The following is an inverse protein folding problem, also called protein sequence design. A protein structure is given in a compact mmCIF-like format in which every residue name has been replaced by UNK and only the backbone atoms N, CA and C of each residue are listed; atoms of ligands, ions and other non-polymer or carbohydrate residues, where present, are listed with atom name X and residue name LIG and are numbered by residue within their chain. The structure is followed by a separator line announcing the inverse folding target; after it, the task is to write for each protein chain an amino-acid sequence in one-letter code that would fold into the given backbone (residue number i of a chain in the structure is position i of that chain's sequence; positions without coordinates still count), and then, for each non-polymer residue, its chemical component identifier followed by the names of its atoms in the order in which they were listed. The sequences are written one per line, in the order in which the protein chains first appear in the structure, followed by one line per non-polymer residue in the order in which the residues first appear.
data_IF_459509805398
#
_entry.id   IF_459509805398
#
_cell.length_a   1.000
_cell.length_b   1.000
_cell.length_c   1.000
_cell.angle_alpha   90.00
_cell.angle_beta   90.00
_cell.angle_gamma   90.00
#
_symmetry.space_group_name_H-M   'P 1'
#
loop_
_entity.id
_entity.type
_entity.pdbx_description
1 polymer ?
#
# COMPACT_ATOMS: atom_id res chain seq x y z
N UNK A 1 -5.30 10.12 14.14
CA UNK A 1 -6.35 10.24 13.05
C UNK A 1 -7.51 9.38 13.06
N UNK A 2 -8.28 8.89 12.48
CA UNK A 2 -9.74 8.16 12.94
C UNK A 2 -9.06 7.06 13.11
N UNK A 3 -9.31 5.89 13.80
CA UNK A 3 -8.96 4.74 14.48
C UNK A 3 -10.57 3.79 13.61
N UNK A 4 -10.31 3.89 12.29
CA UNK A 4 -11.15 3.02 11.84
C UNK A 4 -10.19 1.98 10.32
N UNK A 5 -9.08 1.83 10.75
CA UNK A 5 -8.22 0.48 9.64
C UNK A 5 -7.22 1.24 9.25
N UNK A 6 -7.38 2.57 9.45
CA UNK A 6 -5.90 3.41 8.73
C UNK A 6 -5.03 3.09 8.85
N UNK A 7 -4.17 2.97 9.99
CA UNK A 7 -3.73 2.73 10.98
C UNK A 7 -3.01 1.41 10.64
N UNK A 8 -3.66 0.15 9.89
CA UNK A 8 -3.32 -0.85 9.61
C UNK A 8 -1.86 -1.35 9.11
N UNK A 9 -1.29 -0.60 8.06
CA UNK A 9 0.12 -0.48 7.36
C UNK A 9 1.10 -0.35 9.00
N UNK A 10 0.88 0.57 9.55
CA UNK A 10 2.12 0.87 10.68
C UNK A 10 1.93 -0.08 11.91
N UNK A 11 0.94 -1.26 11.86
CA UNK A 11 0.75 -2.20 13.14
C UNK A 11 1.94 -2.78 14.14
N UNK A 12 3.06 -2.76 12.97
CA UNK A 12 4.49 -3.67 13.60
C UNK A 12 5.57 -2.29 13.56
N UNK A 13 5.45 -0.91 14.02
CA UNK A 13 6.19 0.14 13.51
C UNK A 13 5.61 1.09 14.72
N UNK A 14 4.36 0.70 15.83
CA UNK A 14 4.25 1.63 16.70
C UNK A 14 4.45 1.12 18.11
N UNK A 15 5.06 1.78 19.02
CA UNK A 15 5.85 1.83 19.88
C UNK A 15 4.66 2.98 21.37
N UNK A 16 3.90 3.36 21.05
CA UNK A 16 2.56 4.18 21.68
C UNK A 16 1.57 4.67 20.78
N UNK A 17 0.42 4.28 21.34
CA UNK A 17 -1.21 4.70 20.96
C UNK A 17 -1.69 5.62 21.83
N UNK A 18 -2.26 6.78 21.62
CA UNK A 18 -2.92 7.48 22.11
C UNK A 18 -4.46 7.96 21.39
N UNK A 19 -5.42 8.15 22.49
CA UNK A 19 -6.44 8.19 22.15
C UNK A 19 -6.85 9.91 22.31
N UNK A 20 -6.97 10.40 21.49
CA UNK A 20 -7.13 11.88 21.25
C UNK A 20 -7.75 13.18 22.18
N UNK A 21 -8.03 13.69 22.92
CA UNK A 21 -8.84 14.02 23.70
C UNK A 21 -9.31 15.10 22.83
N UNK A 22 -11.45 14.61 23.10
CA UNK A 22 -11.99 15.01 22.11
C UNK A 22 -12.37 16.72 22.56
N UNK A 23 -11.47 17.09 24.07
CA UNK A 23 -11.78 19.01 24.59
C UNK A 23 -10.64 19.44 23.34
N UNK A 24 -9.96 18.74 22.73
CA UNK A 24 -9.07 19.49 21.52
C UNK A 24 -9.67 20.21 20.43
N UNK A 25 -11.13 19.45 20.57
CA UNK A 25 -12.11 20.10 19.15
C UNK A 25 -12.32 21.18 19.53
N UNK A 26 -12.38 22.43 18.54
CA UNK A 26 -12.67 23.58 18.50
C UNK A 26 -13.98 23.57 18.64
N UNK A 27 -14.19 24.33 19.80
CA UNK A 27 -15.90 24.83 20.38
C UNK A 27 -16.63 25.39 18.94
N UNK A 28 -16.09 25.79 17.87
CA UNK A 28 -17.44 26.22 17.39
C UNK A 28 -17.67 25.93 15.58
N UNK A 29 -17.02 24.64 15.71
CA UNK A 29 -17.26 24.11 14.44
C UNK A 29 -17.60 22.86 14.36
N UNK A 30 -17.88 22.74 12.68
CA UNK A 30 -18.53 21.14 12.53
C UNK A 30 -18.20 20.18 12.85
N UNK A 31 -19.58 19.06 13.61
CA UNK A 31 -19.76 17.52 13.55
C UNK A 31 -19.06 16.79 12.88
N UNK A 32 -18.94 17.02 11.35
CA UNK A 32 -18.35 16.05 10.38
C UNK A 32 -17.40 16.87 10.11
N UNK A 33 -16.20 16.85 10.55
CA UNK A 33 -14.56 17.47 9.93
C UNK A 33 -13.55 17.18 10.80
N UNK A 34 -13.90 16.00 11.60
CA UNK A 34 -12.62 15.67 12.68
C UNK A 34 -11.34 15.69 12.04
N UNK A 35 -10.98 15.74 10.66
CA UNK A 35 -10.03 15.83 10.00
C UNK A 35 -8.99 17.07 10.35
N UNK A 36 -10.04 18.27 10.18
CA UNK A 36 -9.86 20.05 10.77
C UNK A 36 -10.16 20.01 12.29
N UNK A 37 -11.38 19.75 12.65
CA UNK A 37 -11.49 20.30 13.59
C UNK A 37 -10.89 19.48 15.25
N UNK A 38 -10.58 18.04 15.00
CA UNK A 38 -9.75 17.87 15.90
C UNK A 38 -8.58 17.11 15.36
N UNK A 39 -8.33 16.19 14.51
CA UNK A 39 -6.87 15.60 14.25
C UNK A 39 -6.03 16.85 13.59
N UNK A 40 -6.25 17.71 13.15
CA UNK A 40 -5.27 18.67 12.73
C UNK A 40 -4.88 19.30 14.05
N UNK A 41 -5.55 19.92 15.27
CA UNK A 41 -5.00 20.59 16.24
C UNK A 41 -4.37 19.43 17.22
N UNK A 42 -4.74 18.42 17.20
CA UNK A 42 -3.73 17.00 18.01
C UNK A 42 -2.08 17.46 17.22
N UNK A 43 -2.56 17.34 15.89
CA UNK A 43 -1.06 17.08 15.23
C UNK A 43 -0.51 18.23 15.35
N UNK A 44 -0.99 19.54 15.73
CA UNK A 44 -0.39 20.86 15.62
C UNK A 44 0.35 20.73 17.17
N UNK A 45 -0.30 20.13 17.67
CA UNK A 45 0.04 20.19 19.48
C UNK A 45 1.54 19.09 19.65
N UNK A 46 1.33 17.72 18.61
CA UNK A 46 2.23 16.86 18.85
C UNK A 46 3.23 17.75 18.36
N UNK A 47 3.18 18.53 17.26
CA UNK A 47 4.56 18.76 16.90
C UNK A 47 5.18 19.69 17.78
N UNK A 48 4.52 20.38 18.55
CA UNK A 48 5.09 21.00 20.07
C UNK A 48 5.46 20.30 21.00
N UNK A 49 5.35 18.80 20.73
CA UNK A 49 6.01 18.17 22.18
C UNK A 49 4.51 17.91 23.28
N UNK A 50 3.91 18.46 22.93
CA UNK A 50 2.55 18.73 23.74
C UNK A 50 1.60 17.50 24.22
N UNK A 51 1.11 17.30 25.04
CA UNK A 51 0.34 15.84 25.03
C UNK A 51 -1.07 16.98 24.56
N UNK A 52 -1.83 15.47 23.82
CA UNK A 52 -3.40 15.44 23.43
C UNK A 52 -4.06 14.73 23.81
N UNK A 53 -4.02 13.84 24.55
CA UNK A 53 -4.82 12.57 25.51
C UNK A 53 -3.80 11.12 26.34
N UNK A 54 -4.47 10.33 26.35
CA UNK A 54 -4.44 9.45 27.58
C UNK A 54 -4.06 8.03 26.31
N UNK A 55 -3.15 7.39 27.14
CA UNK A 55 -2.77 5.91 25.97
C UNK A 55 -4.23 4.92 25.53
N UNK A 56 -3.88 4.22 24.51
CA UNK A 56 -5.07 3.31 24.15
C UNK A 56 -4.72 2.22 24.34
N UNK A 57 -5.56 1.20 24.33
CA UNK A 57 -4.90 -0.50 24.13
C UNK A 57 -5.01 -0.69 23.21
N UNK A 58 -5.25 -0.29 22.06
CA UNK A 58 -5.03 -0.85 20.66
C UNK A 58 -5.54 0.40 19.15
N UNK A 59 -5.28 -0.60 18.33
CA UNK A 59 -5.97 0.68 17.00
C UNK A 59 -7.07 -0.92 16.24
N UNK A 60 -7.97 -0.12 15.76
CA UNK A 60 -8.80 -1.21 14.73
C UNK A 60 -7.83 -1.66 13.54
N UNK A 61 -7.98 -2.90 13.40
CA UNK A 61 -6.86 -3.12 12.45
C UNK A 61 -7.64 -4.35 11.56
N UNK A 62 -7.46 -4.09 9.74
CA UNK A 62 -7.92 -4.65 9.06
C UNK A 62 -6.97 -6.20 8.71
N UNK A 63 -7.33 -7.40 8.04
CA UNK A 63 -6.55 -7.76 7.90
C UNK A 63 -5.91 -7.50 6.37
N UNK A 64 -4.68 -7.74 6.15
CA UNK A 64 -4.06 -8.09 5.14
C UNK A 64 -3.69 -8.93 4.15
N UNK A 65 -4.32 -9.11 3.52
CA UNK A 65 -3.83 -10.56 2.69
C UNK A 65 -2.10 -10.25 2.08
N UNK A 66 -1.89 -11.47 3.04
CA UNK A 66 -0.32 -11.66 2.40
C UNK A 66 0.07 -12.44 1.33
N UNK A 67 1.06 -12.61 0.79
CA UNK A 67 1.13 -13.00 -0.21
C UNK A 67 1.65 -14.69 0.13
N UNK A 68 1.30 -15.73 -0.82
CA UNK A 68 1.98 -17.31 -0.16
C UNK A 68 3.21 -17.55 -1.03
N UNK A 69 4.10 -18.10 0.25
CA UNK A 69 5.53 -18.53 -0.30
C UNK A 69 5.29 -20.06 -0.22
N UNK A 70 5.76 -20.55 -1.61
CA UNK A 70 6.27 -22.13 -1.57
C UNK A 70 7.47 -21.91 -2.51
N UNK A 71 7.68 -23.39 -2.41
CA UNK A 71 9.45 -23.88 -3.29
C UNK A 71 10.05 -22.71 -3.83
N UNK A 72 8.89 -22.54 -5.10
CA UNK A 72 9.74 -21.94 -6.17
C UNK A 72 8.71 -21.37 -6.95
N UNK A 73 7.23 -20.61 -6.18
CA UNK A 73 6.13 -20.02 -6.14
C UNK A 73 5.67 -18.99 -5.15
N UNK A 74 5.19 -17.84 -5.76
CA UNK A 74 4.83 -16.58 -4.70
C UNK A 74 3.95 -16.43 -5.28
N UNK A 75 2.48 -16.65 -4.90
CA UNK A 75 1.28 -16.36 -4.79
C UNK A 75 0.74 -15.53 -4.62
N UNK A 76 0.91 -13.84 -5.05
CA UNK A 76 -0.14 -12.77 -4.53
C UNK A 76 -1.29 -12.06 -5.44
N UNK A 77 -1.56 -11.10 -5.35
CA UNK A 77 -2.64 -9.98 -5.97
C UNK A 77 -2.34 -8.83 -6.01
N UNK A 78 -3.02 -8.19 -7.10
CA UNK A 78 -3.35 -6.70 -7.75
C UNK A 78 -3.91 -6.38 -6.03
N UNK A 79 -3.24 -5.55 -5.82
CA UNK A 79 -3.93 -4.61 -4.21
C UNK A 79 -4.24 -3.41 -4.50
N UNK A 80 -3.82 -2.69 -5.61
CA UNK A 80 -4.35 -1.41 -6.03
C UNK A 80 -3.70 -0.87 -7.37
N UNK A 81 -4.39 -0.18 -8.26
CA UNK A 81 -3.88 0.46 -9.34
C UNK A 81 -3.81 1.82 -9.14
N UNK A 82 -2.23 2.50 -9.87
CA UNK A 82 -2.57 3.96 -9.66
C UNK A 82 -2.79 5.18 -10.46
N UNK A 83 -2.66 6.43 -10.65
CA UNK A 83 -3.16 6.97 -11.26
C UNK A 83 -2.14 6.82 -12.93
N UNK A 84 -1.63 6.16 -12.93
CA UNK A 84 -1.07 5.68 -14.22
C UNK A 84 -1.41 4.70 -15.18
N UNK A 85 -2.41 3.58 -14.40
CA UNK A 85 -2.35 2.53 -14.44
C UNK A 85 -1.55 1.33 -14.21
N UNK A 86 -0.70 0.93 -13.53
CA UNK A 86 0.70 0.76 -12.91
C UNK A 86 -0.58 -0.19 -11.85
N UNK A 87 -0.25 -1.59 -11.73
CA UNK A 87 -0.65 -2.75 -11.11
C UNK A 87 0.16 -3.02 -9.87
N UNK A 88 -0.13 -2.73 -8.92
CA UNK A 88 0.78 -2.80 -7.44
C UNK A 88 0.13 -4.02 -6.65
N UNK A 89 1.28 -4.63 -6.25
CA UNK A 89 0.91 -6.01 -5.94
C UNK A 89 1.04 -6.47 -4.45
N UNK A 90 0.63 -7.05 -3.45
CA UNK A 90 0.98 -7.40 -2.03
C UNK A 90 2.30 -8.35 -1.89
N UNK A 91 3.39 -8.55 -2.90
CA UNK A 91 4.51 -9.24 -3.08
C UNK A 91 5.64 -8.18 -2.78
N UNK A 92 6.09 -8.32 -1.84
CA UNK A 92 7.47 -7.49 -1.49
C UNK A 92 8.23 -8.10 -2.17
N UNK A 93 9.18 -6.45 -2.86
CA UNK A 93 10.21 -7.17 -4.12
C UNK A 93 11.03 -7.78 -3.67
N UNK A 94 12.29 -7.61 -2.53
CA UNK A 94 12.98 -8.46 -1.78
C UNK A 94 13.00 -9.96 -1.74
N UNK A 95 11.64 -10.30 -1.72
CA UNK A 95 11.53 -11.58 -1.27
C UNK A 95 11.25 -12.15 -3.04
N UNK A 96 11.45 -11.90 -4.12
CA UNK A 96 11.63 -12.17 -5.33
C UNK A 96 13.10 -12.59 -5.76
N UNK A 97 13.60 -13.79 -5.58
CA UNK A 97 14.58 -14.94 -6.13
C UNK A 97 15.06 -13.79 -7.52
N UNK A 98 16.66 -13.81 -7.92
CA UNK A 98 17.01 -13.67 -9.14
C UNK A 98 16.53 -14.10 -10.24
N UNK A 99 16.48 -13.72 -11.35
CA UNK A 99 15.66 -15.12 -12.36
C UNK A 99 14.43 -15.23 -12.59
N UNK A 100 13.38 -14.95 -11.59
CA UNK A 100 12.61 -14.84 -11.42
C UNK A 100 11.52 -14.46 -12.52
N UNK A 101 10.30 -15.04 -13.56
CA UNK A 101 9.21 -14.71 -13.73
C UNK A 101 7.67 -14.02 -13.45
N UNK A 102 7.32 -12.87 -13.53
CA UNK A 102 5.60 -12.68 -12.81
C UNK A 102 5.16 -13.27 -13.91
N UNK A 103 3.70 -13.59 -13.58
CA UNK A 103 2.23 -14.41 -14.54
C UNK A 103 1.82 -13.76 -14.19
N UNK A 104 0.58 -12.79 -15.30
CA UNK A 104 -0.87 -12.61 -14.97
C UNK A 104 -1.83 -12.96 -15.86
N UNK A 105 -2.55 -13.74 -15.78
CA UNK A 105 -3.61 -14.13 -16.31
C UNK A 105 -3.10 -14.99 -17.78
N UNK A 106 -2.11 -15.90 -17.48
CA UNK A 106 -1.17 -16.75 -17.96
C UNK A 106 -0.05 -15.77 -19.28
N UNK A 107 0.45 -14.86 -18.93
CA UNK A 107 0.83 -13.85 -19.73
C UNK A 107 2.38 -13.48 -18.86
N UNK A 108 3.49 -14.12 -19.37
CA UNK A 108 4.80 -13.68 -18.46
C UNK A 108 4.67 -12.50 -18.92
N UNK A 109 5.52 -11.71 -17.42
CA UNK A 109 5.88 -10.16 -17.71
C UNK A 109 6.75 -10.14 -17.12
N UNK A 110 8.23 -10.19 -17.77
CA UNK A 110 9.95 -9.58 -17.29
C UNK A 110 10.15 -8.63 -16.18
N UNK A 111 11.13 -9.14 -15.01
CA UNK A 111 11.55 -8.07 -13.88
C UNK A 111 12.50 -7.46 -14.65
N UNK A 112 12.55 -5.94 -14.66
CA UNK A 112 13.66 -5.52 -14.87
C UNK A 112 14.22 -4.41 -13.24
N UNK A 113 14.88 -3.23 -13.98
CA UNK A 113 15.47 -2.49 -13.69
C UNK A 113 14.29 -1.21 -12.85
N UNK A 114 13.92 -0.73 -14.55
CA UNK A 114 13.41 0.43 -14.49
C UNK A 114 12.23 0.25 -15.76
N UNK A 115 10.99 0.95 -16.01
CA UNK A 115 10.01 1.43 -17.19
C UNK A 115 11.22 0.73 -18.28
N UNK A 116 12.14 1.61 -18.61
CA UNK A 116 12.95 1.78 -19.79
C UNK A 116 13.74 0.93 -20.54
N UNK A 117 13.75 -0.14 -19.77
CA UNK A 117 14.28 -1.60 -19.89
C UNK A 117 13.34 -2.49 -20.82
N UNK A 118 12.01 -1.90 -20.71
CA UNK A 118 11.31 -2.60 -22.24
C UNK A 118 10.97 -1.56 -22.98
N UNK A 119 10.51 -2.49 -24.38
CA UNK A 119 9.85 -1.75 -25.21
C UNK A 119 8.71 -0.82 -25.17
N UNK A 120 8.04 -0.02 -25.74
CA UNK A 120 7.11 1.17 -25.94
C UNK A 120 6.01 -0.34 -25.48
N UNK A 121 5.05 0.47 -25.01
CA UNK A 121 3.59 -0.46 -25.13
C UNK A 121 3.62 -2.12 -24.56
N UNK A 122 5.14 -2.20 -23.87
CA UNK A 122 4.99 -4.04 -23.73
C UNK A 122 4.98 -3.83 -22.14
N UNK A 123 4.32 -4.72 -21.15
CA UNK A 123 4.01 -5.16 -19.91
C UNK A 123 5.76 -4.97 -19.52
N UNK A 124 6.18 -4.65 -18.44
CA UNK A 124 7.64 -5.18 -17.40
C UNK A 124 6.66 -4.87 -16.36
N UNK A 125 7.57 -5.76 -15.13
CA UNK A 125 7.67 -5.85 -13.59
C UNK A 125 8.85 -5.01 -13.22
N UNK A 126 8.46 -4.59 -12.00
CA UNK A 126 9.71 -3.43 -11.38
C UNK A 126 9.52 -3.49 -9.63
N UNK A 127 10.42 -2.86 -9.10
CA UNK A 127 10.13 -2.36 -7.91
C UNK A 127 9.51 -1.05 -7.85
N UNK A 128 8.49 -1.10 -7.06
CA UNK A 128 7.70 0.22 -6.74
C UNK A 128 8.29 0.89 -6.06
N UNK A 129 8.41 2.14 -5.68
CA UNK A 129 8.57 3.32 -5.02
C UNK A 129 8.29 2.79 -3.08
N UNK A 130 7.63 2.04 -2.98
CA UNK A 130 7.10 1.28 -1.44
C UNK A 130 7.42 0.11 -1.40
N UNK A 131 8.87 -0.74 -2.22
CA UNK A 131 9.49 -1.41 -2.06
C UNK A 131 8.77 -3.02 -2.65
N UNK A 132 7.15 -3.06 -3.47
CA UNK A 132 6.31 -4.43 -3.64
C UNK A 132 6.71 -3.99 -4.90
N UNK A 133 6.25 -5.68 -5.64
CA UNK A 133 6.08 -5.69 -6.89
C UNK A 133 5.07 -4.88 -7.83
N UNK A 134 5.44 -4.03 -8.73
CA UNK A 134 4.58 -3.33 -9.65
C UNK A 134 4.94 -3.85 -11.12
N UNK A 135 3.61 -4.19 -11.75
CA UNK A 135 3.68 -4.63 -13.12
C UNK A 135 2.71 -3.44 -13.72
N UNK A 136 3.76 -3.02 -14.57
CA UNK A 136 3.36 -1.46 -15.50
C UNK A 136 3.38 -1.86 -17.06
N UNK A 137 2.99 -0.83 -18.07
CA UNK A 137 3.25 -1.09 -19.73
C UNK A 137 3.57 0.33 -19.79
N UNK A 138 5.17 0.02 -20.46
CA UNK A 138 5.76 1.44 -21.21
C UNK A 138 4.73 2.17 -21.56
N UNK A 139 4.85 3.81 -21.32
CA UNK A 139 4.26 4.86 -21.75
C UNK A 139 2.56 4.12 -22.17
N UNK A 140 2.17 3.34 -21.34
CA UNK A 140 0.73 2.76 -21.40
C UNK A 140 0.34 2.62 -20.13
N UNK A 141 -1.10 1.94 -19.81
CA UNK A 141 -1.92 1.40 -18.61
C UNK A 141 -2.02 0.37 -18.90
N UNK A 142 -1.48 -0.17 -17.54
CA UNK A 142 -0.99 -1.90 -17.41
C UNK A 142 -2.77 -2.91 -17.00
N UNK A 143 -3.41 -1.74 -16.29
CA UNK A 143 -4.85 -1.88 -16.01
C UNK A 143 -5.57 -2.35 -17.37
N UNK A 144 -5.32 -1.30 -18.41
CA UNK A 144 -5.88 -1.39 -19.70
C UNK A 144 -5.74 -2.65 -20.70
N UNK A 145 -4.10 -2.44 -20.69
CA UNK A 145 -3.61 -4.03 -21.01
C UNK A 145 -3.80 -5.61 -20.92
N UNK A 146 -3.97 -5.78 -19.47
CA UNK A 146 -4.50 -6.86 -18.42
C UNK A 146 -5.68 -6.86 -18.43
N UNK A 147 -6.32 -5.57 -18.43
CA UNK A 147 -8.21 -5.64 -18.04
C UNK A 147 -8.11 -6.78 -16.52
N UNK A 148 -7.28 -5.86 -15.38
CA UNK A 148 -7.03 -6.60 -14.20
C UNK A 148 -7.39 -5.84 -12.97
N UNK A 149 -7.97 -6.31 -12.30
CA UNK A 149 -8.99 -5.40 -11.23
C UNK A 149 -8.25 -6.04 -9.87
N UNK A 150 -8.18 -5.07 -8.42
CA UNK A 150 -7.86 -5.62 -7.12
C UNK A 150 -8.04 -6.80 -7.12
N UNK A 151 -7.70 -7.77 -6.53
CA UNK A 151 -7.75 -8.83 -5.83
C UNK A 151 -7.49 -10.14 -7.65
N UNK A 152 -7.01 -9.90 -8.63
CA UNK A 152 -6.56 -10.43 -9.64
C UNK A 152 -5.39 -11.19 -9.23
N UNK A 153 -5.08 -12.30 -9.32
CA UNK A 153 -4.03 -13.07 -9.31
C UNK A 153 -2.62 -12.58 -9.72
N UNK A 154 -1.80 -12.61 -8.97
CA UNK A 154 -0.13 -12.71 -9.60
C UNK A 154 1.08 -13.97 -9.23
N UNK A 155 0.89 -14.50 -9.93
CA UNK A 155 2.65 -15.34 -9.49
C UNK A 155 3.73 -14.83 -9.83
N UNK A 156 4.84 -15.61 -9.64
CA UNK A 156 6.39 -15.19 -9.51
C UNK A 156 6.51 -16.53 -9.25
N UNK A 157 7.41 -17.24 -9.98
CA UNK A 157 7.83 -18.66 -10.67
C UNK A 157 9.63 -18.53 -10.85
N UNK A 158 9.84 -19.67 -10.42
CA UNK A 158 11.67 -19.36 -10.50
C UNK A 158 11.88 -21.07 -10.57
#
# INVERSE_FOLDING_TARGET
GPDNGIFTPLRNSTSKIVEIDSALRKKSISRVFDGRDLFAPAAARLALDMEVGAHANGLTLFEEKMPIYEKSKISGEIIFIDSFGNLKTNIPFRKIPNGATVKLFGKNVDIKSCYNDSDIGTPVAIESSDNVLEIAVREGSAYEFFSAEPGAEVFVTW
#
